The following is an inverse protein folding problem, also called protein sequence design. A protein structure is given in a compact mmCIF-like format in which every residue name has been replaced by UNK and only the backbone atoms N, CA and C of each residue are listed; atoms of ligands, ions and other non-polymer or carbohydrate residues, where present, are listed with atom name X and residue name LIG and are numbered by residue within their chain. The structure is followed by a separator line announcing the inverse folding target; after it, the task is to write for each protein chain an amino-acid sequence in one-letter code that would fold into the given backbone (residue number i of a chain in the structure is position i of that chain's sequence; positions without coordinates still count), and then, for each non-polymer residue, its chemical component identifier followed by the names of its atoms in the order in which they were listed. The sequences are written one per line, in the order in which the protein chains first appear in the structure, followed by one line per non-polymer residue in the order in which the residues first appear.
data_IF_512714247116
#
_entry.id   IF_512714247116
#
_cell.length_a   1.000
_cell.length_b   1.000
_cell.length_c   1.000
_cell.angle_alpha   90.00
_cell.angle_beta   90.00
_cell.angle_gamma   90.00
#
_symmetry.space_group_name_H-M   'P 1'
#
loop_
_entity.id
_entity.type
_entity.pdbx_description
1 polymer ?
#
# COMPACT_ATOMS: atom_id res chain seq x y z
N UNK A 1 12.57 15.72 -2.71
CA UNK A 1 13.64 14.90 -3.61
C UNK A 1 14.34 15.62 -4.45
N UNK A 2 15.53 15.30 -5.40
CA UNK A 2 16.55 16.05 -6.52
C UNK A 2 16.78 15.13 -7.56
N UNK A 3 16.09 16.68 -8.55
CA UNK A 3 16.44 16.36 -9.68
C UNK A 3 18.04 17.35 -10.13
N UNK A 4 18.78 15.94 -11.03
CA UNK A 4 20.08 16.92 -11.23
C UNK A 4 20.27 17.98 -9.72
N UNK A 5 20.77 19.08 -10.10
CA UNK A 5 20.79 20.03 -9.12
C UNK A 5 20.20 20.43 -8.11
N UNK A 6 18.92 20.69 -8.89
CA UNK A 6 17.81 21.11 -8.32
C UNK A 6 17.05 20.54 -7.11
N UNK A 7 16.43 20.84 -5.90
CA UNK A 7 15.97 20.09 -4.90
C UNK A 7 14.58 20.69 -5.14
N UNK A 8 13.73 20.15 -4.31
CA UNK A 8 11.75 19.91 -4.52
C UNK A 8 11.39 19.29 -3.63
N UNK A 9 10.49 20.34 -2.80
CA UNK A 9 9.92 20.10 -1.53
C UNK A 9 9.12 19.51 -2.06
N UNK A 10 8.16 19.15 -2.98
CA UNK A 10 6.92 18.28 -3.32
C UNK A 10 7.30 17.14 -4.37
N UNK A 11 6.29 16.48 -4.13
CA UNK A 11 6.34 15.81 -5.64
C UNK A 11 6.27 14.00 -5.28
N UNK A 12 6.02 13.15 -6.58
CA UNK A 12 6.43 11.49 -6.17
C UNK A 12 7.48 10.95 -6.44
N UNK A 13 8.17 10.75 -5.21
CA UNK A 13 9.24 9.35 -6.00
C UNK A 13 8.76 7.89 -6.20
N UNK A 14 9.16 7.24 -7.33
CA UNK A 14 9.57 5.91 -7.75
C UNK A 14 10.47 5.18 -8.10
N UNK A 15 10.05 3.90 -8.36
CA UNK A 15 11.27 3.35 -9.30
C UNK A 15 10.34 2.37 -10.22
N UNK A 16 11.21 2.03 -12.12
CA UNK A 16 10.85 1.23 -12.85
C UNK A 16 10.69 0.08 -12.01
N UNK A 17 9.67 -0.76 -12.87
CA UNK A 17 8.52 -0.08 -13.77
C UNK A 17 7.36 0.40 -12.97
N UNK A 18 6.46 1.52 -12.50
CA UNK A 18 5.23 1.73 -12.14
C UNK A 18 4.40 2.33 -12.71
N UNK A 19 3.14 1.69 -11.82
CA UNK A 19 2.18 2.88 -12.34
C UNK A 19 1.42 3.82 -10.89
N UNK A 20 1.20 5.23 -11.07
CA UNK A 20 0.18 5.42 -10.19
C UNK A 20 -1.24 6.18 -10.63
N UNK A 21 -2.09 5.93 -10.29
CA UNK A 21 -3.74 6.61 -10.72
C UNK A 21 -4.29 7.69 -9.50
N UNK A 22 -4.16 8.68 -10.25
CA UNK A 22 -4.73 9.48 -9.58
C UNK A 22 -5.66 9.68 -10.03
N UNK A 23 -6.79 9.90 -8.55
CA UNK A 23 -8.17 10.31 -8.97
C UNK A 23 -8.53 11.53 -8.15
N UNK A 24 -9.22 12.42 -9.08
CA UNK A 24 -9.32 14.12 -8.76
C UNK A 24 -10.76 13.73 -7.92
N UNK A 25 -11.65 14.44 -7.25
CA UNK A 25 -12.96 14.82 -6.71
C UNK A 25 -13.58 16.15 -7.48
N UNK A 26 -12.65 16.42 -8.31
CA UNK A 26 -13.18 17.55 -9.48
C UNK A 26 -12.90 17.57 -10.96
N UNK A 27 -13.00 17.71 -11.92
CA UNK A 27 -12.50 18.04 -12.86
C UNK A 27 -11.15 18.75 -13.48
N UNK A 28 -10.39 17.88 -13.70
CA UNK A 28 -9.00 18.31 -13.73
C UNK A 28 -8.72 19.04 -14.78
N UNK A 29 -8.14 19.97 -14.88
CA UNK A 29 -7.47 21.06 -16.16
C UNK A 29 -6.49 20.60 -16.48
N UNK A 30 -5.30 20.60 -16.04
CA UNK A 30 -4.20 20.30 -16.12
C UNK A 30 -3.27 19.78 -15.24
N UNK A 31 -2.45 19.04 -15.79
CA UNK A 31 -1.13 18.07 -15.03
C UNK A 31 -0.45 18.74 -15.55
N UNK A 32 0.67 19.14 -14.40
CA UNK A 32 1.79 19.35 -14.30
C UNK A 32 3.21 19.02 -13.35
N UNK A 33 4.12 18.83 -13.77
CA UNK A 33 5.61 18.27 -13.06
C UNK A 33 6.75 18.50 -13.51
N UNK A 34 7.94 18.30 -13.03
CA UNK A 34 9.57 18.04 -13.61
C UNK A 34 9.91 16.57 -13.42
N UNK A 35 9.65 15.82 -14.39
CA UNK A 35 10.29 14.81 -14.52
C UNK A 35 11.72 14.01 -14.72
N UNK A 36 12.12 13.18 -13.80
CA UNK A 36 13.91 13.28 -14.39
C UNK A 36 13.66 11.71 -13.30
N UNK A 37 15.57 11.24 -13.20
CA UNK A 37 16.16 9.89 -12.50
C UNK A 37 16.38 10.95 -11.42
N UNK A 38 15.79 10.99 -9.76
CA UNK A 38 16.22 10.71 -8.61
C UNK A 38 17.66 11.11 -8.60
N UNK A 39 18.25 11.75 -8.11
CA UNK A 39 19.59 12.37 -7.76
C UNK A 39 20.01 11.71 -5.88
N UNK A 40 20.59 10.76 -5.88
CA UNK A 40 20.33 10.08 -4.50
C UNK A 40 22.16 9.33 -4.41
N UNK A 41 22.15 8.78 -3.29
CA UNK A 41 23.48 8.27 -3.29
C UNK A 41 23.79 6.80 -4.38
N UNK A 42 22.53 6.70 -4.70
CA UNK A 42 22.95 5.07 -5.55
C UNK A 42 22.82 5.53 -6.87
N UNK A 43 21.74 6.31 -7.48
CA UNK A 43 21.96 7.05 -8.95
C UNK A 43 23.45 8.01 -9.09
N UNK A 44 23.32 8.51 -8.22
CA UNK A 44 24.08 10.00 -8.45
C UNK A 44 24.43 10.84 -9.87
N UNK A 45 23.03 10.89 -10.31
CA UNK A 45 22.81 11.62 -10.98
C UNK A 45 23.26 11.68 -12.48
N UNK A 46 23.63 10.11 -12.63
CA UNK A 46 24.24 9.02 -13.61
C UNK A 46 23.79 8.06 -14.07
N UNK A 47 22.70 7.00 -13.42
CA UNK A 47 22.35 6.09 -13.69
C UNK A 47 21.23 6.30 -14.13
N UNK A 48 20.63 4.87 -14.55
CA UNK A 48 19.53 4.57 -14.69
C UNK A 48 19.02 4.98 -16.21
N UNK A 49 17.64 4.35 -16.33
CA UNK A 49 17.24 4.72 -17.58
C UNK A 49 15.41 4.47 -17.93
N UNK A 50 15.16 5.41 -17.90
CA UNK A 50 13.25 5.55 -17.77
C UNK A 50 12.77 5.73 -18.96
N UNK A 51 11.61 5.76 -19.34
CA UNK A 51 10.25 6.37 -19.51
C UNK A 51 9.59 6.97 -19.04
N UNK A 52 9.22 8.33 -18.74
CA UNK A 52 7.90 8.73 -18.37
C UNK A 52 6.98 9.07 -19.34
N UNK A 53 5.12 8.46 -18.98
CA UNK A 53 4.35 8.52 -19.82
C UNK A 53 3.15 8.98 -18.51
N UNK A 54 1.82 9.80 -19.17
CA UNK A 54 0.95 10.41 -18.92
C UNK A 54 0.01 9.53 -19.23
N UNK A 55 -0.91 9.42 -19.04
CA UNK A 55 -2.21 8.75 -19.56
C UNK A 55 -3.53 9.09 -19.03
N UNK A 56 -4.33 9.91 -20.23
CA UNK A 56 -5.94 10.38 -19.89
C UNK A 56 -6.74 9.23 -20.38
N UNK A 57 -7.89 9.01 -19.96
CA UNK A 57 -9.06 8.30 -20.12
C UNK A 57 -8.40 7.14 -21.40
N UNK A 58 -7.33 6.08 -20.76
CA UNK A 58 -7.19 5.22 -20.66
C UNK A 58 -6.03 5.25 -22.79
N UNK A 59 -5.59 6.19 -22.69
CA UNK A 59 -4.91 7.06 -23.90
C UNK A 59 -3.53 7.84 -23.43
N UNK A 60 -2.22 7.62 -23.91
CA UNK A 60 -1.14 8.47 -23.80
C UNK A 60 -1.67 9.40 -24.31
N UNK A 61 -1.35 10.57 -23.21
CA UNK A 61 -1.46 12.15 -23.67
C UNK A 61 -0.21 12.95 -23.35
N UNK A 62 0.90 11.95 -23.07
CA UNK A 62 2.57 12.11 -22.71
C UNK A 62 3.09 10.33 -22.87
N UNK A 63 4.29 11.06 -23.53
CA UNK A 63 5.30 10.18 -23.38
C UNK A 63 6.88 10.71 -23.65
N UNK A 64 7.58 10.28 -22.80
CA UNK A 64 8.90 11.11 -23.40
C UNK A 64 9.88 9.91 -24.24
N UNK A 65 10.93 10.55 -24.59
CA UNK A 65 12.34 9.78 -24.98
C UNK A 65 12.60 9.06 -23.72
N UNK A 66 13.79 8.30 -24.10
CA UNK A 66 14.44 7.38 -22.51
C UNK A 66 15.54 9.09 -22.29
N UNK A 67 15.32 8.63 -20.47
CA UNK A 67 15.57 10.19 -19.53
C UNK A 67 16.77 9.31 -19.14
N UNK A 68 17.61 9.78 -18.82
CA UNK A 68 19.07 9.01 -18.34
C UNK A 68 18.99 9.96 -17.21
N UNK A 69 20.14 9.20 -16.10
CA UNK A 69 20.68 10.14 -14.54
C UNK A 69 20.93 11.21 -14.95
N UNK A 70 21.62 11.09 -15.96
CA UNK A 70 22.70 12.45 -16.45
C UNK A 70 21.97 13.68 -17.34
N UNK A 71 20.29 13.73 -17.81
CA UNK A 71 19.53 14.39 -18.23
C UNK A 71 19.36 15.65 -17.34
N UNK A 72 19.11 16.89 -17.69
CA UNK A 72 18.33 17.85 -16.64
C UNK A 72 16.90 17.71 -16.60
N UNK A 73 16.23 18.01 -15.66
CA UNK A 73 14.48 17.84 -15.16
C UNK A 73 13.75 18.00 -16.53
N UNK A 74 12.68 17.16 -16.85
CA UNK A 74 12.17 17.34 -17.74
C UNK A 74 10.66 18.34 -17.44
N UNK A 75 10.15 19.15 -17.93
CA UNK A 75 9.02 20.01 -17.91
C UNK A 75 7.67 18.96 -18.54
N UNK A 76 6.86 18.60 -17.97
CA UNK A 76 5.81 18.19 -18.29
C UNK A 76 4.78 18.76 -17.88
N UNK A 77 3.78 18.71 -19.31
CA UNK A 77 2.42 19.64 -19.01
C UNK A 77 1.45 18.96 -19.78
N UNK A 78 -0.01 18.30 -18.86
CA UNK A 78 -0.70 17.69 -19.64
C UNK A 78 -2.03 18.27 -19.78
N UNK A 79 -2.73 18.34 -20.71
CA UNK A 79 -4.45 18.77 -20.62
C UNK A 79 -4.87 17.78 -20.66
N UNK A 80 -5.86 17.51 -19.44
CA UNK A 80 -6.43 16.60 -18.78
C UNK A 80 -8.17 16.54 -19.32
N UNK A 81 -8.07 17.58 -20.01
CA UNK A 81 -9.39 17.65 -20.49
C UNK A 81 -10.84 17.79 -19.70
N UNK A 82 -10.62 18.01 -18.58
CA UNK A 82 -11.87 17.76 -17.47
C UNK A 82 -12.09 16.39 -16.85
N UNK A 83 -10.75 15.85 -17.31
CA UNK A 83 -10.64 14.14 -16.34
C UNK A 83 -10.68 14.18 -15.01
N UNK A 84 -11.15 12.98 -14.26
CA UNK A 84 -11.56 13.22 -12.81
C UNK A 84 -10.08 11.68 -12.81
N UNK A 85 -9.63 11.73 -13.77
CA UNK A 85 -8.66 9.81 -13.37
C UNK A 85 -7.80 9.93 -14.64
N UNK A 86 -6.42 10.22 -13.95
CA UNK A 86 -5.38 9.75 -14.97
C UNK A 86 -4.07 8.75 -14.48
N UNK A 87 -3.34 8.24 -15.68
CA UNK A 87 -2.07 7.70 -14.92
C UNK A 87 -0.38 8.19 -14.96
N UNK A 88 -0.10 7.94 -13.78
CA UNK A 88 1.79 8.46 -14.36
C UNK A 88 2.20 6.67 -14.24
N UNK A 89 2.83 6.42 -15.19
CA UNK A 89 4.01 5.47 -15.55
C UNK A 89 5.48 5.74 -15.52
N UNK A 90 6.38 5.24 -14.95
CA UNK A 90 7.55 4.97 -15.28
C UNK A 90 8.03 3.87 -15.63
N UNK A 91 8.59 3.42 -17.26
CA UNK A 91 9.02 2.18 -17.81
C UNK A 91 10.77 2.51 -17.82
N UNK A 92 11.20 1.37 -17.60
CA UNK A 92 12.58 0.53 -17.69
C UNK A 92 13.52 1.05 -19.21
N UNK A 93 12.97 1.63 -20.15
CA UNK A 93 13.39 2.01 -21.05
C UNK A 93 13.84 1.05 -21.91
N UNK A 94 13.76 -0.37 -21.35
CA UNK A 94 13.90 -1.83 -22.10
C UNK A 94 15.33 -2.09 -21.68
N UNK A 95 16.12 -1.46 -20.45
CA UNK A 95 16.89 -2.26 -20.02
C UNK A 95 17.48 -3.19 -18.69
N UNK A 96 15.98 -2.86 -18.25
CA UNK A 96 15.40 -3.43 -16.96
C UNK A 96 15.64 -2.29 -16.02
N UNK A 97 14.82 -2.40 -15.13
CA UNK A 97 15.21 -1.71 -13.76
C UNK A 97 15.91 -0.97 -12.77
N UNK A 98 17.50 -1.35 -13.53
CA UNK A 98 18.69 -1.12 -12.67
C UNK A 98 18.84 0.63 -12.53
N UNK A 99 18.72 0.99 -10.80
CA UNK A 99 18.92 2.51 -10.80
C UNK A 99 17.98 3.74 -11.26
N UNK A 100 16.99 2.94 -11.81
CA UNK A 100 15.67 3.69 -12.23
C UNK A 100 14.66 4.07 -11.27
N UNK A 101 15.44 4.51 -10.21
CA UNK A 101 14.62 5.80 -9.16
C UNK A 101 14.53 7.22 -9.72
N UNK A 102 12.94 7.29 -9.89
CA UNK A 102 12.41 8.32 -10.69
C UNK A 102 11.33 8.86 -9.84
N UNK A 103 11.62 10.55 -10.49
CA UNK A 103 10.72 11.12 -9.44
C UNK A 103 9.57 12.52 -10.49
N UNK A 104 8.40 12.12 -10.21
CA UNK A 104 7.11 13.46 -10.56
C UNK A 104 8.01 14.23 -9.63
N UNK A 105 8.49 15.61 -9.76
CA UNK A 105 9.02 16.34 -8.93
C UNK A 105 7.80 17.95 -8.86
N UNK A 106 7.55 18.41 -8.11
CA UNK A 106 6.41 19.26 -7.91
C UNK A 106 5.16 18.66 -8.99
N UNK A 107 5.03 18.05 -8.65
CA UNK A 107 3.75 17.35 -9.32
C UNK A 107 2.33 17.58 -8.70
N UNK A 108 1.40 18.56 -9.86
CA UNK A 108 0.53 18.79 -9.21
C UNK A 108 -0.52 18.95 -9.98
N UNK A 109 -2.13 19.47 -9.81
CA UNK A 109 -3.23 19.03 -10.75
C UNK A 109 -3.49 20.32 -10.66
N UNK A 110 -4.12 21.25 -11.69
CA UNK A 110 -5.19 22.57 -11.57
C UNK A 110 -6.50 21.76 -11.94
N UNK A 111 -7.33 22.07 -10.90
CA UNK A 111 -8.32 21.66 -10.85
C UNK A 111 -9.59 23.35 -11.58
N UNK A 112 -10.87 22.32 -12.00
CA UNK A 112 -11.81 23.37 -12.95
C UNK A 112 -11.96 24.73 -12.06
N UNK A 113 -11.72 24.55 -10.64
CA UNK A 113 -12.41 25.77 -10.30
C UNK A 113 -10.53 26.86 -9.73
N UNK A 114 -9.52 26.34 -10.53
CA UNK A 114 -8.79 27.18 -10.31
C UNK A 114 -7.03 26.59 -9.16
N UNK A 115 -8.11 26.09 -8.15
CA UNK A 115 -7.05 25.71 -7.47
C UNK A 115 -5.98 23.95 -7.71
N UNK A 116 -4.79 25.07 -6.81
CA UNK A 116 -3.70 23.99 -7.57
C UNK A 116 -3.73 22.91 -6.39
N UNK A 117 -3.44 21.69 -6.32
CA UNK A 117 -3.02 20.69 -5.32
C UNK A 117 -1.80 19.64 -5.82
N UNK A 118 -1.00 19.60 -5.20
CA UNK A 118 0.22 18.56 -5.33
C UNK A 118 0.02 17.49 -4.52
N UNK A 119 0.59 16.41 -5.62
CA UNK A 119 0.25 15.18 -5.65
C UNK A 119 0.48 14.36 -4.49
N UNK A 120 1.72 14.70 -3.73
CA UNK A 120 2.01 14.08 -2.18
C UNK A 120 1.03 14.58 -1.06
N UNK A 121 -0.10 15.45 -1.41
CA UNK A 121 -0.54 16.33 -0.34
C UNK A 121 -2.05 15.85 -0.64
N UNK A 122 -2.35 14.35 -1.55
CA UNK A 122 -3.76 13.74 -1.88
C UNK A 122 -3.11 12.84 -1.11
N UNK A 123 -4.82 12.46 -0.32
CA UNK A 123 -4.60 11.08 0.55
C UNK A 123 -4.77 9.73 -0.08
N UNK A 124 -3.54 8.52 0.35
CA UNK A 124 -3.37 7.50 -0.56
C UNK A 124 -4.63 6.60 -0.12
N UNK A 125 -5.08 6.53 -1.38
CA UNK A 125 -6.51 5.30 -1.07
C UNK A 125 -5.71 3.96 -1.10
N UNK A 126 -5.59 3.70 0.05
CA UNK A 126 -5.17 2.03 0.37
C UNK A 126 -6.95 1.01 0.00
N UNK A 127 -6.97 0.60 -1.48
CA UNK A 127 -7.75 -0.17 -1.72
C UNK A 127 -7.87 -1.08 -0.15
N UNK A 128 -9.45 -0.78 0.73
CA UNK A 128 -10.17 -1.28 1.72
C UNK A 128 -10.03 -2.67 1.51
N UNK A 129 -8.29 -2.97 2.11
CA UNK A 129 -8.22 -4.32 2.73
C UNK A 129 -9.52 -4.63 3.47
N UNK A 130 -10.43 -5.80 2.45
CA UNK A 130 -11.46 -6.29 3.54
C UNK A 130 -10.78 -7.35 3.72
N UNK A 131 -10.07 -7.65 5.23
CA UNK A 131 -9.47 -8.42 5.96
C UNK A 131 -11.00 -9.08 5.94
N UNK A 132 -10.89 -10.50 6.21
CA UNK A 132 -11.71 -10.90 6.52
C UNK A 132 -12.11 -11.02 8.07
N UNK A 133 -13.52 -10.97 8.33
CA UNK A 133 -13.43 -10.98 10.11
C UNK A 133 -13.63 -12.59 10.41
N UNK A 134 -13.27 -13.73 9.63
CA UNK A 134 -12.64 -14.90 10.15
C UNK A 134 -11.61 -14.69 10.76
N UNK A 135 -11.55 -16.00 11.90
CA UNK A 135 -9.51 -16.04 12.14
C UNK A 135 -8.21 -16.06 11.48
N UNK A 136 -7.87 -15.01 11.56
CA UNK A 136 -6.09 -15.06 10.94
C UNK A 136 -5.30 -16.07 10.99
N UNK A 137 -5.58 -17.15 11.79
CA UNK A 137 -5.04 -18.36 11.68
C UNK A 137 -5.72 -19.43 11.42
N UNK A 138 -5.39 -20.89 11.02
CA UNK A 138 -5.97 -22.00 11.07
C UNK A 138 -5.15 -23.06 11.31
N UNK A 139 -6.00 -24.34 12.01
CA UNK A 139 -5.51 -25.47 12.94
C UNK A 139 -6.14 -26.55 12.04
N UNK A 140 -6.21 -27.70 12.24
CA UNK A 140 -6.63 -29.02 12.21
C UNK A 140 -7.11 -29.52 13.54
N UNK A 141 -8.25 -29.75 14.44
CA UNK A 141 -7.93 -30.54 16.08
C UNK A 141 -9.48 -31.40 15.68
N UNK A 142 -8.32 -32.52 16.28
CA UNK A 142 -9.71 -34.10 16.33
C UNK A 142 -10.07 -33.95 14.77
N UNK A 143 -9.41 -33.69 13.85
CA UNK A 143 -9.69 -33.43 12.33
C UNK A 143 -10.50 -33.06 12.24
N UNK A 144 -10.72 -32.45 12.27
CA UNK A 144 -11.66 -30.83 11.97
C UNK A 144 -10.98 -29.79 11.53
N UNK A 145 -11.36 -28.84 10.23
CA UNK A 145 -10.42 -27.54 10.43
C UNK A 145 -11.04 -26.91 11.42
N UNK A 146 -10.69 -25.73 11.79
CA UNK A 146 -11.02 -24.21 12.80
C UNK A 146 -11.59 -23.18 12.35
N UNK A 147 -12.25 -23.70 11.04
CA UNK A 147 -13.16 -22.96 9.95
C UNK A 147 -14.23 -23.42 10.75
N UNK A 148 -14.50 -24.95 10.95
CA UNK A 148 -15.63 -25.57 11.14
C UNK A 148 -15.96 -25.31 13.06
N UNK A 149 -14.65 -25.25 14.15
CA UNK A 149 -14.85 -25.42 15.17
C UNK A 149 -15.40 -24.07 15.54
N UNK A 150 -14.23 -23.10 15.28
CA UNK A 150 -14.44 -21.31 15.64
C UNK A 150 -15.75 -21.00 15.82
N UNK A 151 -16.85 -20.78 14.98
CA UNK A 151 -18.38 -20.51 15.07
C UNK A 151 -18.64 -20.65 16.46
N UNK A 152 -18.91 -22.07 16.74
CA UNK A 152 -19.02 -22.63 17.89
C UNK A 152 -18.39 -22.67 19.02
N UNK A 153 -17.42 -21.72 19.12
CA UNK A 153 -16.79 -21.63 20.68
C UNK A 153 -16.98 -20.58 21.21
N UNK A 154 -16.99 -20.21 22.36
CA UNK A 154 -16.79 -19.41 22.89
C UNK A 154 -15.93 -17.83 22.61
N UNK A 155 -15.81 -16.75 22.17
CA UNK A 155 -15.12 -15.73 21.78
C UNK A 155 -15.22 -14.26 22.84
N UNK A 156 -13.66 -13.85 23.02
CA UNK A 156 -13.56 -13.15 23.71
C UNK A 156 -12.42 -12.42 23.25
N UNK A 157 -12.62 -10.70 22.95
CA UNK A 157 -11.33 -9.70 23.09
C UNK A 157 -11.08 -8.93 24.13
N UNK A 158 -9.95 -8.70 24.41
CA UNK A 158 -9.73 -7.96 25.20
C UNK A 158 -8.15 -6.95 24.90
N UNK A 159 -8.87 -5.82 25.17
CA UNK A 159 -8.05 -3.96 24.17
C UNK A 159 -7.44 -4.08 25.67
N UNK A 160 -6.06 -3.65 25.07
CA UNK A 160 -5.08 -3.13 26.28
C UNK A 160 -4.41 -1.80 25.94
N UNK A 161 -4.10 -1.21 27.26
CA UNK A 161 -3.93 0.73 26.98
C UNK A 161 -3.10 0.46 25.63
N UNK A 162 -3.11 1.76 25.51
CA UNK A 162 -2.43 1.61 23.91
C UNK A 162 -0.96 1.99 24.55
N UNK A 163 0.39 1.13 24.26
CA UNK A 163 1.67 1.92 24.46
C UNK A 163 2.10 2.92 23.75
N UNK A 164 2.86 3.57 23.94
CA UNK A 164 3.60 4.69 22.84
C UNK A 164 3.58 4.10 21.64
N UNK A 165 2.35 4.50 20.77
CA UNK A 165 3.02 4.28 19.15
C UNK A 165 2.21 3.23 18.87
N UNK A 166 1.55 2.21 19.16
CA UNK A 166 0.99 0.79 19.57
C UNK A 166 -0.41 0.61 19.88
N UNK A 167 -1.40 -0.10 18.99
CA UNK A 167 -2.60 -0.83 19.70
C UNK A 167 -2.07 -2.14 19.82
N UNK A 168 -2.78 -2.77 20.95
CA UNK A 168 -2.53 -4.14 21.62
C UNK A 168 -3.88 -5.04 21.74
N UNK A 169 -4.00 -5.87 21.64
CA UNK A 169 -5.53 -6.55 21.93
C UNK A 169 -4.79 -8.12 22.16
N UNK A 170 -5.44 -8.70 22.92
CA UNK A 170 -6.00 -10.36 22.94
C UNK A 170 -7.01 -10.72 22.78
N UNK A 171 -7.10 -11.89 21.52
CA UNK A 171 -8.54 -12.48 21.35
C UNK A 171 -8.26 -13.87 21.44
N UNK A 172 -9.68 -14.20 22.68
CA UNK A 172 -9.80 -16.04 22.36
C UNK A 172 -10.87 -16.68 22.18
N UNK A 173 -10.86 -18.08 21.71
CA UNK A 173 -11.51 -19.09 21.47
C UNK A 173 -11.31 -20.12 22.60
N UNK A 174 -12.89 -20.58 23.04
CA UNK A 174 -12.67 -21.90 23.59
C UNK A 174 -13.57 -22.51 23.39
N UNK A 175 -12.79 -23.84 23.27
CA UNK A 175 -14.06 -25.23 23.17
C UNK A 175 -14.50 -25.96 24.13
N UNK A 176 -15.66 -25.48 24.27
CA UNK A 176 -16.81 -26.54 25.27
C UNK A 176 -16.25 -27.47 25.86
N UNK A 177 -15.91 -28.25 24.85
CA UNK A 177 -15.75 -29.81 24.90
C UNK A 177 -15.12 -30.05 25.78
N UNK A 178 -13.17 -29.67 25.65
CA UNK A 178 -12.05 -29.91 26.00
C UNK A 178 -11.84 -28.76 27.11
N UNK A 179 -11.73 -27.69 26.77
CA UNK A 179 -11.67 -26.17 27.65
C UNK A 179 -10.23 -26.29 26.80
N UNK A 180 -10.07 -26.66 25.65
CA UNK A 180 -9.04 -26.02 24.37
C UNK A 180 -8.82 -24.40 24.27
N UNK A 181 -8.38 -23.81 25.09
CA UNK A 181 -8.57 -22.34 24.51
C UNK A 181 -7.26 -21.80 23.46
N UNK A 182 -7.83 -21.15 22.19
CA UNK A 182 -7.17 -20.26 21.17
C UNK A 182 -6.92 -19.42 21.44
N UNK A 183 -5.86 -18.38 21.36
CA UNK A 183 -5.62 -17.22 21.86
C UNK A 183 -4.64 -16.64 20.79
N UNK A 184 -4.65 -15.35 20.51
CA UNK A 184 -3.47 -14.56 19.70
C UNK A 184 -3.61 -13.42 20.52
N UNK A 185 -2.55 -12.76 20.71
CA UNK A 185 -2.17 -11.24 21.05
C UNK A 185 -1.70 -10.56 19.54
N UNK A 186 -1.82 -9.43 19.25
CA UNK A 186 -2.06 -8.58 18.70
C UNK A 186 -1.89 -7.38 18.26
N UNK A 187 -0.10 -6.52 18.06
CA UNK A 187 0.20 -5.99 18.40
C UNK A 187 0.03 -4.53 17.00
N UNK A 188 -0.74 -4.02 16.46
CA UNK A 188 -0.17 -2.73 15.08
C UNK A 188 0.31 -1.18 15.92
N UNK A 189 1.51 -1.57 15.12
CA UNK A 189 2.20 -0.04 15.67
C UNK A 189 0.88 1.30 14.45
N UNK A 190 0.67 2.21 14.93
CA UNK A 190 0.24 3.41 14.72
C UNK A 190 0.97 4.19 13.35
N UNK A 191 2.66 4.18 14.13
CA UNK A 191 3.73 5.34 12.76
C UNK A 191 4.61 4.15 11.90
N UNK A 192 4.13 2.82 11.38
CA UNK A 192 4.32 1.75 11.10
C UNK A 192 3.50 0.69 10.23
N UNK A 193 3.86 0.63 8.88
CA UNK A 193 2.89 -0.16 8.32
C UNK A 193 2.92 -1.69 8.61
N UNK A 194 3.49 -2.01 10.23
CA UNK A 194 3.63 -3.65 10.95
C UNK A 194 2.44 -3.68 11.56
N UNK A 195 2.60 -5.26 12.19
CA UNK A 195 1.36 -5.96 12.69
C UNK A 195 2.95 -6.84 13.72
N UNK A 196 2.69 -7.08 14.72
CA UNK A 196 3.20 -8.05 15.76
C UNK A 196 1.86 -9.31 15.99
N UNK A 197 2.19 -10.54 15.79
CA UNK A 197 1.61 -11.53 16.31
C UNK A 197 1.91 -13.18 16.89
N UNK A 198 1.12 -13.14 18.08
CA UNK A 198 1.81 -14.30 18.58
C UNK A 198 0.46 -15.29 18.77
N UNK A 199 0.05 -16.26 18.37
CA UNK A 199 -0.63 -17.60 18.96
C UNK A 199 -0.45 -18.34 20.31
N UNK A 200 -1.29 -18.65 20.71
CA UNK A 200 -1.57 -19.53 22.18
C UNK A 200 -2.34 -20.97 21.57
N UNK A 201 -2.03 -21.53 22.34
CA UNK A 201 -2.65 -22.85 22.55
C UNK A 201 -2.71 -23.26 24.14
N UNK A 202 -3.78 -23.29 24.60
CA UNK A 202 -3.53 -23.65 26.10
C UNK A 202 -4.48 -24.61 26.50
N UNK A 203 -4.35 -25.95 26.90
CA UNK A 203 -5.76 -26.87 27.50
C UNK A 203 -5.75 -26.11 28.78
N UNK A 204 -7.17 -25.66 28.97
CA UNK A 204 -7.58 -25.61 30.80
C UNK A 204 -8.54 -26.38 31.25
N UNK A 205 -8.90 -27.56 30.05
CA UNK A 205 -9.31 -28.83 30.67
C UNK A 205 -8.35 -29.77 31.79
N UNK A 206 -9.20 -30.51 32.37
CA UNK A 206 -8.30 -32.02 33.12
C UNK A 206 -8.44 -32.71 32.18
N UNK A 207 -8.78 -33.04 30.63
CA UNK A 207 -8.31 -34.39 30.02
C UNK A 207 -7.17 -33.66 28.76
N UNK A 208 -6.85 -34.61 28.11
CA UNK A 208 -5.85 -34.48 26.76
C UNK A 208 -6.88 -33.93 25.79
N UNK A 209 -6.22 -33.04 25.29
CA UNK A 209 -7.14 -32.59 23.99
C UNK A 209 -7.10 -33.97 23.02
N UNK A 210 -7.69 -33.83 21.77
CA UNK A 210 -7.53 -34.16 20.62
C UNK A 210 -6.08 -33.62 20.10
N UNK A 211 -5.88 -34.47 19.14
CA UNK A 211 -4.86 -34.44 18.34
C UNK A 211 -4.70 -32.73 17.73
N UNK A 212 -3.97 -31.92 17.63
CA UNK A 212 -3.57 -30.37 17.01
C UNK A 212 -2.61 -30.48 16.51
N UNK A 213 -3.03 -29.99 14.75
CA UNK A 213 -2.09 -30.17 14.08
C UNK A 213 -2.22 -29.18 12.64
N UNK A 214 -1.42 -29.10 11.98
CA UNK A 214 -1.56 -28.29 11.17
C UNK A 214 -1.75 -26.58 10.94
N UNK A 215 -1.04 -25.95 12.06
CA UNK A 215 -1.36 -24.81 12.74
C UNK A 215 -0.93 -23.98 11.50
N UNK A 216 -1.35 -23.11 11.29
CA UNK A 216 -1.25 -21.71 10.91
C UNK A 216 -0.82 -20.45 11.45
N UNK A 217 -0.15 -20.20 11.91
CA UNK A 217 0.02 -19.12 13.22
C UNK A 217 -0.55 -18.27 12.38
N UNK A 218 -0.70 -17.71 10.75
CA UNK A 218 -0.98 -16.52 9.97
C UNK A 218 -1.27 -17.13 9.19
N UNK A 219 -3.01 -17.16 8.83
CA UNK A 219 -3.45 -17.48 7.52
C UNK A 219 -4.88 -17.17 7.13
N UNK A 220 -3.97 -15.64 6.13
CA UNK A 220 -5.08 -14.59 5.69
C UNK A 220 -5.59 -14.82 4.37
N UNK A 221 -6.42 -14.91 4.40
CA UNK A 221 -7.44 -14.24 3.05
C UNK A 221 -7.14 -12.83 3.08
N UNK A 222 -6.40 -12.68 1.71
CA UNK A 222 -6.09 -10.69 1.41
C UNK A 222 -7.29 -10.63 -0.17
N UNK A 223 -8.24 -10.31 -0.10
CA UNK A 223 -8.80 -9.85 -1.43
C UNK A 223 -8.60 -8.47 -1.91
N UNK A 224 -7.62 -8.02 -2.57
CA UNK A 224 -7.14 -7.00 -3.30
C UNK A 224 -8.07 -6.82 -4.17
N UNK A 225 -8.85 -6.09 -4.54
CA UNK A 225 -9.11 -5.12 -5.24
C UNK A 225 -8.46 -4.08 -6.40
N UNK A 226 -8.03 -5.10 -7.24
CA UNK A 226 -6.87 -4.21 -8.05
C UNK A 226 -5.58 -4.93 -7.83
N UNK A 227 -4.82 -5.01 -9.60
CA UNK A 227 -3.62 -4.99 -9.74
C UNK A 227 -2.74 -4.37 -8.97
N UNK A 228 -1.70 -4.06 -8.78
CA UNK A 228 -0.61 -3.07 -7.77
C UNK A 228 -0.82 -1.76 -8.49
N UNK A 229 -1.43 -1.10 -7.76
CA UNK A 229 -1.80 0.27 -8.35
C UNK A 229 -2.13 1.23 -6.61
N UNK A 230 -0.69 2.39 -6.66
CA UNK A 230 -0.76 3.79 -5.70
C UNK A 230 -2.19 4.26 -6.25
N UNK A 231 -3.21 4.00 -5.66
CA UNK A 231 -4.54 4.95 -5.78
C UNK A 231 -4.33 6.47 -4.71
N UNK A 232 -4.41 7.37 -5.52
CA UNK A 232 -4.67 8.73 -4.73
C UNK A 232 -6.21 8.96 -5.09
N UNK A 233 -6.87 10.08 -3.75
CA UNK A 233 -7.85 10.80 -3.89
C UNK A 233 -7.95 12.05 -3.18
N UNK A 234 -8.64 13.34 -3.88
CA UNK A 234 -8.74 14.22 -2.94
C UNK A 234 -10.32 14.19 -2.22
N UNK A 235 -10.03 14.79 -0.78
CA UNK A 235 -11.20 15.06 -0.15
C UNK A 235 -11.29 16.43 0.30
N UNK A 236 -12.20 17.30 -0.02
CA UNK A 236 -12.62 18.63 0.86
C UNK A 236 -13.36 18.61 2.04
N UNK A 237 -13.30 18.97 2.94
CA UNK A 237 -13.99 18.79 4.25
C UNK A 237 -15.10 20.49 3.97
#
# INVERSE_FOLDING_TARGET
MRLGDKEYEHGLGTHSVSEIVVRLDQPGKTFQAEAGIDNNWDTGAQRGSVVFVVEVGGKEAFRSEVRRGSDPPLPVRVDLGGATEFTLRVLDAGDGQSHDQADWADASVTQAGGTQVYLDQMPLLRPATVFSTDAPFSFVYGGKPSSELLPGWKHERQDHDPAEGARRARVSYTDPATGLEVAYDVKVYCEYPAVEWVLYFHNTGQQDTPLLENIFPLDLQITTSGKNVVDFELTTE
#
